data_IF_104250305051
#
_entry.id   IF_104250305051
#
_cell.length_a   1.000
_cell.length_b   1.000
_cell.length_c   1.000
_cell.angle_alpha   90.00
_cell.angle_beta   90.00
_cell.angle_gamma   90.00
#
_symmetry.space_group_name_H-M   'P 1'
#
loop_
_entity.id
_entity.type
_entity.pdbx_description
1 polymer ?
#
# COMPACT_ATOMS: atom_id res chain seq x y z
N UNK A 1 -22.85 5.10 24.73
CA UNK A 1 -22.40 5.90 23.21
C UNK A 1 -21.10 6.68 23.40
N UNK A 2 -20.18 5.60 22.48
CA UNK A 2 -18.40 6.99 22.88
C UNK A 2 -18.98 7.58 21.35
N UNK A 3 -18.52 9.18 22.26
CA UNK A 3 -18.56 10.14 21.24
C UNK A 3 -17.14 9.42 20.08
N UNK A 4 -17.58 9.64 18.72
CA UNK A 4 -16.68 9.52 17.72
C UNK A 4 -15.81 10.35 17.19
N UNK A 5 -16.48 11.87 17.89
CA UNK A 5 -15.55 13.26 17.70
C UNK A 5 -14.35 13.30 18.55
N UNK A 6 -14.86 12.69 19.95
CA UNK A 6 -13.40 13.18 20.81
C UNK A 6 -12.24 12.63 20.08
N UNK A 7 -11.96 11.62 19.53
CA UNK A 7 -10.52 10.80 19.30
C UNK A 7 -9.85 11.68 18.14
N UNK A 8 -11.10 12.68 16.99
CA UNK A 8 -10.45 13.23 16.07
C UNK A 8 -9.91 14.27 16.77
N UNK A 9 -10.23 15.24 17.81
CA UNK A 9 -9.89 16.32 18.42
C UNK A 9 -8.47 16.01 19.51
N UNK A 10 -8.30 14.85 19.60
CA UNK A 10 -7.04 14.60 20.53
C UNK A 10 -5.69 14.15 18.68
N UNK A 11 -6.19 13.61 17.84
CA UNK A 11 -5.58 13.76 16.86
C UNK A 11 -4.43 15.37 16.04
N UNK A 12 -5.60 16.22 16.45
CA UNK A 12 -5.04 17.58 15.76
C UNK A 12 -3.99 18.57 17.13
N UNK A 13 -4.65 17.78 18.12
CA UNK A 13 -3.83 18.46 19.49
C UNK A 13 -2.10 18.38 19.53
N UNK A 14 -1.96 17.22 18.52
CA UNK A 14 -0.60 16.82 18.70
C UNK A 14 0.38 16.78 17.65
N UNK A 15 -0.63 17.51 16.74
CA UNK A 15 0.47 18.00 15.23
C UNK A 15 0.84 19.76 15.20
N UNK A 16 0.36 20.37 16.14
CA UNK A 16 0.59 21.93 16.13
C UNK A 16 1.79 22.33 16.71
N UNK A 17 2.76 21.09 17.08
CA UNK A 17 3.84 21.06 17.80
C UNK A 17 5.48 20.74 16.78
N UNK A 18 5.23 20.79 15.77
CA UNK A 18 6.62 20.23 15.13
C UNK A 18 6.94 19.80 13.36
N UNK A 19 7.69 20.75 13.01
CA UNK A 19 7.39 21.16 11.46
C UNK A 19 8.99 20.48 11.40
N UNK A 20 8.38 20.54 9.81
CA UNK A 20 9.27 20.08 8.79
C UNK A 20 10.62 19.07 9.06
N UNK A 21 10.58 17.91 7.97
CA UNK A 21 11.15 17.17 7.10
C UNK A 21 12.30 16.11 7.09
N UNK A 22 11.77 16.02 8.23
CA UNK A 22 12.51 14.81 8.74
C UNK A 22 11.84 13.51 9.28
N UNK A 23 10.77 13.68 9.81
CA UNK A 23 9.89 12.36 10.85
C UNK A 23 8.78 11.69 9.77
N UNK A 24 9.03 11.72 8.20
CA UNK A 24 8.96 10.70 7.29
C UNK A 24 9.10 9.35 7.87
N UNK A 25 10.27 8.99 8.19
CA UNK A 25 10.81 7.82 9.03
C UNK A 25 10.81 8.09 10.41
N UNK A 26 9.59 6.83 11.01
CA UNK A 26 9.63 6.34 12.10
C UNK A 26 10.14 6.87 13.26
N UNK A 27 8.37 7.41 13.62
CA UNK A 27 8.61 7.47 15.36
C UNK A 27 6.83 7.64 15.43
N UNK A 28 5.98 6.09 15.39
CA UNK A 28 5.04 5.65 16.27
C UNK A 28 5.12 4.25 16.56
N UNK A 29 6.47 3.91 16.45
CA UNK A 29 6.91 2.41 17.19
C UNK A 29 6.34 2.56 18.66
N UNK A 30 5.23 2.72 18.99
CA UNK A 30 4.89 2.74 20.44
C UNK A 30 4.18 1.39 20.87
N UNK A 31 5.15 0.64 21.57
CA UNK A 31 4.56 -0.84 22.08
C UNK A 31 3.44 -0.93 22.46
N UNK A 32 2.05 -0.34 22.60
CA UNK A 32 1.03 -0.87 22.44
C UNK A 32 -0.18 -1.32 21.52
N UNK A 33 0.86 -1.67 20.67
CA UNK A 33 0.16 -2.08 19.08
C UNK A 33 0.25 -3.66 19.09
N UNK A 34 1.51 -3.89 20.39
CA UNK A 34 1.97 -5.71 20.05
C UNK A 34 0.79 -6.51 20.74
N UNK A 35 -0.03 -5.85 20.90
CA UNK A 35 -1.18 -6.79 21.34
C UNK A 35 -2.16 -6.49 19.93
N UNK A 36 -2.21 -6.20 18.65
CA UNK A 36 -3.42 -6.74 17.62
C UNK A 36 -2.51 -7.22 16.43
N UNK A 37 -2.85 -8.20 15.91
CA UNK A 37 -1.85 -9.14 14.97
C UNK A 37 -2.15 -8.50 13.61
N UNK A 38 -1.56 -7.16 13.44
CA UNK A 38 -1.51 -6.22 12.51
C UNK A 38 -0.78 -7.10 11.30
N UNK A 39 -1.12 -6.74 9.76
CA UNK A 39 -1.05 -7.62 9.20
C UNK A 39 -0.16 -6.02 8.50
N UNK A 40 1.10 -5.70 8.00
CA UNK A 40 1.68 -4.89 7.29
C UNK A 40 1.61 -5.01 5.75
N UNK A 41 1.59 -4.27 4.94
CA UNK A 41 1.77 -4.55 3.43
C UNK A 41 2.44 -2.94 2.98
N UNK A 42 3.75 -3.32 2.62
CA UNK A 42 4.33 -2.20 1.55
C UNK A 42 3.40 -1.79 0.60
N UNK A 43 3.30 -0.47 0.35
CA UNK A 43 2.03 -0.11 -0.91
C UNK A 43 3.24 0.74 -1.52
N UNK A 44 3.44 0.41 -3.04
CA UNK A 44 4.43 1.10 -4.22
C UNK A 44 3.76 1.52 -5.27
N UNK A 45 3.67 2.92 -5.99
CA UNK A 45 3.14 3.35 -7.15
C UNK A 45 2.15 4.13 -7.02
N UNK A 46 1.64 5.08 -5.41
CA UNK A 46 1.21 6.14 -5.51
C UNK A 46 1.21 6.90 -6.04
N UNK A 47 1.08 7.57 -7.12
CA UNK A 47 1.00 9.26 -7.59
C UNK A 47 1.06 10.15 -6.33
N UNK A 48 1.16 10.05 -5.29
CA UNK A 48 1.33 11.14 -3.94
C UNK A 48 1.42 10.11 -2.99
N UNK A 49 2.94 10.76 -1.96
CA UNK A 49 2.88 10.50 -0.87
C UNK A 49 1.75 11.56 0.16
N UNK A 50 0.52 10.98 -0.07
CA UNK A 50 -0.44 12.06 0.85
C UNK A 50 -1.14 10.77 1.83
N UNK A 51 -1.35 11.12 2.84
CA UNK A 51 -2.31 10.31 3.67
C UNK A 51 -3.81 9.66 2.94
N UNK A 52 -4.25 11.09 1.83
CA UNK A 52 -5.94 10.34 1.28
C UNK A 52 -5.25 9.09 0.59
N UNK A 53 -4.01 8.98 -0.56
CA UNK A 53 -3.42 7.71 -1.19
C UNK A 53 -3.85 6.72 -0.25
N UNK A 54 -2.81 6.74 1.05
CA UNK A 54 -2.67 5.81 1.95
C UNK A 54 -3.86 5.21 2.90
N UNK A 55 -5.02 6.32 2.74
CA UNK A 55 -6.23 5.57 3.04
C UNK A 55 -7.06 4.98 1.91
N UNK A 56 -7.01 5.39 1.06
CA UNK A 56 -7.67 4.88 -0.55
C UNK A 56 -6.88 3.36 -0.58
N UNK A 57 -5.78 3.11 -0.44
CA UNK A 57 -5.10 1.53 -0.24
C UNK A 57 -6.13 0.81 0.82
N UNK A 58 -5.72 1.82 1.35
CA UNK A 58 -6.73 0.92 2.80
C UNK A 58 -8.61 0.32 2.13
N UNK A 59 -8.77 1.41 1.90
CA UNK A 59 -10.10 1.38 1.71
C UNK A 59 -10.28 0.02 0.56
N UNK A 60 -9.38 -0.30 -0.16
CA UNK A 60 -9.27 -1.78 -0.75
C UNK A 60 -9.76 -2.95 0.11
N UNK A 61 -8.99 -3.05 1.22
CA UNK A 61 -9.18 -4.34 2.33
C UNK A 61 -10.50 -4.26 2.74
N UNK A 62 -11.10 -3.01 2.94
CA UNK A 62 -12.09 -2.87 4.06
C UNK A 62 -13.49 -3.03 2.24
N UNK A 63 -13.28 -3.05 1.19
CA UNK A 63 -13.93 -3.52 0.22
C UNK A 63 -14.01 -4.67 0.00
N UNK A 64 -12.79 -5.57 -0.10
CA UNK A 64 -12.74 -6.76 0.24
C UNK A 64 -13.39 -7.72 0.96
N UNK A 65 -13.25 -7.37 2.46
CA UNK A 65 -13.86 -7.77 3.55
C UNK A 65 -15.08 -7.75 3.25
N UNK A 66 -16.23 -6.46 2.85
CA UNK A 66 -17.45 -6.08 2.44
C UNK A 66 -18.19 -7.13 1.41
N UNK A 67 -16.99 -7.49 0.68
CA UNK A 67 -17.61 -9.13 -0.73
C UNK A 67 -16.84 -10.15 0.16
N UNK A 68 -16.99 -10.19 1.29
CA UNK A 68 -16.54 -11.85 1.66
C UNK A 68 -15.17 -12.02 1.07
N UNK A 69 -14.01 -11.45 1.24
CA UNK A 69 -12.93 -12.41 0.52
C UNK A 69 -12.13 -13.12 1.81
N UNK A 70 -12.26 -14.56 1.74
CA UNK A 70 -12.10 -14.63 3.13
C UNK A 70 -10.28 -14.56 3.19
N UNK A 71 -9.44 -14.44 2.22
CA UNK A 71 -7.78 -14.21 2.63
C UNK A 71 -7.88 -12.57 3.14
N UNK A 72 -8.67 -11.99 2.92
CA UNK A 72 -8.60 -10.78 3.28
C UNK A 72 -8.48 -10.89 5.15
N UNK A 73 -9.47 -11.53 5.46
CA UNK A 73 -10.37 -11.49 7.22
C UNK A 73 -10.98 -10.41 7.00
N UNK A 74 -10.14 -9.70 8.14
CA UNK A 74 -10.61 -8.19 8.40
C UNK A 74 -9.83 -6.79 8.33
N UNK A 75 -10.55 -5.96 7.33
CA UNK A 75 -10.05 -5.05 6.80
C UNK A 75 -8.81 -3.91 7.76
N UNK A 76 -9.51 -3.89 9.31
CA UNK A 76 -8.74 -3.22 10.34
C UNK A 76 -7.60 -3.93 10.95
N UNK A 77 -6.95 -5.23 10.50
CA UNK A 77 -5.50 -5.57 10.74
C UNK A 77 -4.84 -5.43 9.14
N UNK A 78 -5.18 -4.55 8.43
CA UNK A 78 -3.95 -4.11 7.88
C UNK A 78 -3.64 -3.02 7.52
N UNK A 79 -2.21 -2.65 7.70
CA UNK A 79 -1.54 -1.60 8.19
C UNK A 79 -0.82 -1.28 6.42
N UNK A 80 -1.31 -0.22 6.14
CA UNK A 80 -0.44 0.31 4.97
C UNK A 80 0.54 0.50 5.07
N UNK A 81 1.30 0.91 4.64
CA UNK A 81 3.03 1.15 4.23
C UNK A 81 3.30 2.09 2.98
N UNK A 82 2.88 2.99 2.88
CA UNK A 82 3.47 4.10 1.79
C UNK A 82 5.15 3.86 1.36
N UNK A 83 5.40 4.12 0.28
CA UNK A 83 7.33 3.75 0.31
C UNK A 83 7.33 4.39 -1.29
N UNK A 84 8.00 5.29 -0.98
CA UNK A 84 8.44 5.87 -2.57
C UNK A 84 9.83 4.97 -3.01
N UNK A 85 10.09 4.86 -4.56
CA UNK A 85 10.75 4.11 -5.44
C UNK A 85 12.27 4.67 -5.15
N UNK A 86 12.51 6.03 -4.42
CA UNK A 86 13.49 6.74 -4.19
C UNK A 86 13.85 6.72 -2.67
N UNK A 87 13.16 5.42 -2.07
CA UNK A 87 13.44 5.55 -0.43
C UNK A 87 14.95 4.83 -0.25
N UNK A 88 15.91 5.38 0.73
CA UNK A 88 16.60 5.07 1.04
C UNK A 88 16.58 4.08 1.67
N UNK A 89 17.71 2.61 1.28
CA UNK A 89 17.83 1.43 1.88
C UNK A 89 16.30 0.63 1.33
N UNK A 90 15.98 0.75 -0.19
CA UNK A 90 14.65 0.00 -0.33
C UNK A 90 14.90 -1.05 -0.44
N UNK A 91 16.40 -2.02 -0.33
CA UNK A 91 16.69 -3.02 -0.39
C UNK A 91 15.95 -3.41 0.86
N UNK A 92 16.38 -3.12 1.84
CA UNK A 92 15.92 -3.18 3.49
C UNK A 92 14.91 -3.31 3.80
N UNK A 93 14.05 -3.23 2.53
CA UNK A 93 12.07 -3.45 2.81
C UNK A 93 12.13 -4.73 2.61
N UNK A 94 12.57 -5.51 1.39
CA UNK A 94 12.48 -6.40 1.13
C UNK A 94 12.16 -7.92 2.00
N UNK A 95 13.50 -7.57 3.15
CA UNK A 95 14.09 -8.47 4.03
C UNK A 95 13.11 -8.11 5.49
N UNK A 96 11.93 -7.07 5.27
CA UNK A 96 11.68 -7.00 6.28
C UNK A 96 10.14 -7.03 6.48
N UNK A 97 9.39 -6.91 5.01
CA UNK A 97 7.91 -7.11 5.20
C UNK A 97 7.53 -8.05 4.03
N UNK A 98 6.80 -9.18 4.25
CA UNK A 98 6.84 -10.25 3.38
C UNK A 98 5.48 -9.88 2.86
N UNK A 99 5.15 -8.70 2.77
CA UNK A 99 3.73 -8.13 2.08
C UNK A 99 3.97 -6.84 1.37
N UNK A 100 3.54 -6.94 0.00
CA UNK A 100 4.15 -6.03 -0.51
C UNK A 100 2.37 -5.87 -2.25
N UNK A 101 2.61 -4.55 -2.55
CA UNK A 101 1.42 -4.47 -3.25
C UNK A 101 1.80 -2.87 -4.40
N UNK A 102 1.15 -3.05 -5.15
CA UNK A 102 1.44 -1.60 -5.77
C UNK A 102 0.18 -1.31 -6.14
N UNK A 103 0.20 0.00 -6.25
CA UNK A 103 -1.40 0.99 -5.95
C UNK A 103 -1.30 0.95 -8.09
N UNK A 104 -2.83 0.96 -8.68
CA UNK A 104 -2.99 1.05 -9.89
C UNK A 104 -3.95 1.67 -10.07
N UNK A 105 -4.08 2.88 -11.10
CA UNK A 105 -5.21 3.72 -11.38
C UNK A 105 -5.59 3.77 -12.96
N UNK A 106 -6.93 4.03 -13.22
CA UNK A 106 -7.52 4.06 -14.62
C UNK A 106 -7.05 4.69 -15.61
N UNK A 107 -5.48 5.21 -15.28
CA UNK A 107 -5.04 5.89 -16.02
C UNK A 107 -3.44 5.75 -16.71
N UNK A 108 -3.13 6.58 -17.76
CA UNK A 108 -2.34 6.25 -18.91
C UNK A 108 -0.40 6.15 -17.80
N UNK A 109 -0.55 7.02 -17.24
CA UNK A 109 0.56 7.43 -15.78
C UNK A 109 0.60 6.38 -14.98
N UNK A 110 -0.55 5.86 -14.45
CA UNK A 110 -0.38 4.53 -13.83
C UNK A 110 0.21 3.52 -14.33
N UNK A 111 0.21 2.98 -15.70
CA UNK A 111 1.29 2.20 -16.29
C UNK A 111 2.74 2.37 -16.21
N UNK A 112 2.45 4.08 -16.42
CA UNK A 112 4.37 3.68 -16.18
C UNK A 112 4.62 3.81 -14.71
N UNK A 113 3.93 4.13 -13.99
CA UNK A 113 3.97 4.08 -12.58
C UNK A 113 4.63 2.84 -12.27
N UNK A 114 3.36 1.65 -12.55
CA UNK A 114 3.49 0.42 -12.37
C UNK A 114 4.87 -0.54 -12.75
N UNK A 115 5.39 0.23 -13.92
CA UNK A 115 6.32 -0.66 -15.02
C UNK A 115 7.58 0.09 -14.02
N UNK A 116 7.85 1.02 -13.42
CA UNK A 116 8.65 1.89 -12.38
C UNK A 116 9.08 1.02 -11.02
N UNK A 117 7.92 0.36 -10.82
CA UNK A 117 8.21 -0.33 -9.80
C UNK A 117 8.34 -1.22 -9.73
N UNK A 118 7.73 -1.93 -10.59
CA UNK A 118 8.19 -3.90 -11.32
C UNK A 118 9.20 -3.75 -11.20
N UNK A 119 10.13 -2.91 -12.65
CA UNK A 119 11.64 -2.76 -12.40
C UNK A 119 12.51 -2.33 -11.20
N UNK A 120 12.27 -1.64 -10.46
CA UNK A 120 12.74 -1.53 -9.04
C UNK A 120 12.61 -2.48 -8.29
N UNK A 121 11.81 -3.27 -7.86
CA UNK A 121 11.38 -4.92 -7.39
C UNK A 121 12.18 -5.58 -7.92
N UNK A 122 12.51 -5.60 -8.79
CA UNK A 122 13.27 -6.71 -10.30
C UNK A 122 14.70 -6.33 -9.65
N UNK A 123 15.10 -5.10 -9.96
CA UNK A 123 16.64 -4.55 -9.35
C UNK A 123 16.94 -5.40 -8.42
N UNK A 124 15.96 -5.06 -7.33
CA UNK A 124 16.86 -5.38 -5.74
C UNK A 124 16.57 -7.15 -5.39
N UNK A 125 15.96 -7.73 -6.26
CA UNK A 125 15.96 -9.18 -5.96
C UNK A 125 14.67 -9.29 -5.55
N UNK A 126 13.20 -8.52 -5.01
CA UNK A 126 12.34 -8.20 -5.00
C UNK A 126 11.28 -9.67 -4.66
N UNK A 127 10.18 -9.32 -3.86
CA UNK A 127 9.19 -10.39 -3.69
C UNK A 127 8.32 -10.68 -5.24
N UNK A 128 8.15 -11.96 -5.64
CA UNK A 128 8.05 -12.47 -7.22
C UNK A 128 6.34 -12.44 -7.08
N UNK A 129 5.67 -12.08 -5.76
CA UNK A 129 4.30 -11.86 -5.89
C UNK A 129 4.05 -11.21 -5.40
N UNK A 130 3.35 -9.84 -5.94
CA UNK A 130 2.70 -8.38 -5.18
C UNK A 130 1.41 -8.53 -5.54
N UNK A 131 0.41 -7.97 -4.74
CA UNK A 131 -0.92 -7.60 -5.32
C UNK A 131 -1.12 -6.17 -5.51
N UNK A 132 -2.20 -6.22 -6.26
CA UNK A 132 -2.54 -4.74 -7.38
C UNK A 132 -3.63 -4.55 -7.10
N UNK A 133 -3.67 -3.24 -5.90
CA UNK A 133 -4.30 -2.15 -5.30
C UNK A 133 -4.86 -1.77 -6.29
N UNK A 134 -6.44 -1.62 -6.12
CA UNK A 134 -6.71 -0.73 -7.17
C UNK A 134 -8.79 -0.22 -7.02
N UNK A 135 -8.92 1.18 -7.23
CA UNK A 135 -10.10 1.58 -7.03
C UNK A 135 -10.89 0.96 -7.94
N UNK A 136 -12.46 0.60 -7.92
CA UNK A 136 -12.93 0.29 -9.22
C UNK A 136 -13.17 0.77 -10.35
N UNK A 137 -12.27 -0.06 -11.48
CA UNK A 137 -12.12 0.07 -13.04
C UNK A 137 -12.96 -0.17 -13.43
N UNK A 138 -12.93 0.62 -14.69
CA UNK A 138 -13.71 0.18 -15.92
C UNK A 138 -12.89 -0.69 -17.10
N UNK A 139 -11.80 -0.01 -17.30
CA UNK A 139 -10.44 -0.54 -17.87
C UNK A 139 -10.00 -2.13 -17.71
N UNK A 140 -10.68 -3.08 -17.38
CA UNK A 140 -10.09 -4.43 -17.08
C UNK A 140 -8.82 -5.00 -18.40
N UNK A 141 -8.62 -4.33 -19.42
CA UNK A 141 -7.45 -4.31 -20.10
C UNK A 141 -6.52 -3.90 -19.58
N UNK A 142 -6.29 -3.08 -18.50
CA UNK A 142 -5.26 -2.34 -18.03
C UNK A 142 -4.10 -3.07 -16.82
N UNK A 143 -5.25 -3.46 -16.58
CA UNK A 143 -4.86 -4.66 -14.96
C UNK A 143 -4.24 -6.06 -15.89
N UNK A 144 -4.49 -6.59 -16.69
CA UNK A 144 -3.84 -7.92 -17.54
C UNK A 144 -2.85 -7.62 -18.25
N UNK A 145 -2.49 -6.21 -19.01
CA UNK A 145 -1.29 -5.56 -19.44
C UNK A 145 -0.45 -5.52 -18.56
N UNK A 146 -0.59 -5.33 -17.20
CA UNK A 146 0.37 -5.03 -15.72
C UNK A 146 1.32 -6.66 -15.76
N UNK A 147 -0.14 -7.58 -15.54
CA UNK A 147 -0.10 -8.81 -15.26
C UNK A 147 1.26 -9.31 -16.09
N UNK A 148 0.57 -9.48 -17.88
CA UNK A 148 1.12 -10.06 -18.68
C UNK A 148 2.74 -9.18 -18.42
N UNK A 149 3.62 -7.72 -18.42
CA UNK A 149 4.23 -7.03 -18.47
C UNK A 149 5.42 -7.74 -17.08
N UNK A 150 4.59 -7.73 -16.19
CA UNK A 150 5.35 -8.53 -14.85
C UNK A 150 5.22 -9.80 -15.04
N UNK A 151 5.22 -10.50 -15.64
CA UNK A 151 5.81 -11.64 -15.71
C UNK A 151 6.52 -12.10 -16.60
N UNK A 152 6.66 -11.48 -17.96
CA UNK A 152 7.04 -11.55 -18.81
C UNK A 152 8.77 -10.78 -18.81
N UNK A 153 8.35 -9.56 -18.44
CA UNK A 153 9.69 -8.75 -18.28
C UNK A 153 10.82 -9.29 -16.92
N UNK A 154 9.88 -9.43 -16.09
CA UNK A 154 10.47 -9.26 -14.23
C UNK A 154 9.94 -10.69 -13.65
N UNK A 155 9.54 -11.34 -14.22
CA UNK A 155 9.14 -12.64 -13.64
C UNK A 155 8.59 -12.66 -11.88
N UNK A 156 7.68 -11.71 -12.29
CA UNK A 156 6.98 -11.21 -10.88
C UNK A 156 5.49 -11.43 -10.93
N UNK A 157 4.79 -12.30 -10.08
CA UNK A 157 3.09 -12.72 -10.15
C UNK A 157 2.73 -11.67 -9.81
N UNK A 158 1.68 -10.90 -10.75
CA UNK A 158 0.52 -9.66 -10.13
C UNK A 158 -0.49 -10.11 -9.87
N UNK A 159 -1.04 -10.21 -8.67
CA UNK A 159 -2.25 -10.65 -7.99
C UNK A 159 -3.47 -9.66 -8.30
N UNK A 160 -4.40 -9.75 -9.37
CA UNK A 160 -5.23 -8.71 -9.06
C UNK A 160 -6.80 -9.74 -8.20
N UNK A 161 -7.81 -8.59 -7.64
CA UNK A 161 -8.48 -9.41 -7.42
C UNK A 161 -9.58 -8.34 -7.65
N UNK A 162 -11.02 -8.88 -8.58
CA UNK A 162 -12.34 -8.38 -9.11
C UNK A 162 -12.90 -8.16 -7.67
N UNK A 163 -13.03 -7.34 -7.57
CA UNK A 163 -13.94 -6.78 -6.23
C UNK A 163 -14.23 -5.35 -6.61
#
# INVERSE_FOLDING_TARGET
MSDQAASLRQWAAKRDGDDSAAEACSEVVSADNASRNLEQVVVLGLPKFSDGYALKAAAVFQRWEEQGMKWVGSADRWRVIPVSLEYPDFDKLVGNYPRWAVWVEDDLDSFARVYRVLKRIHEVDGPRRIVALHPPMARQGLLANIQMVARQYFNIDVLVFSG
#
